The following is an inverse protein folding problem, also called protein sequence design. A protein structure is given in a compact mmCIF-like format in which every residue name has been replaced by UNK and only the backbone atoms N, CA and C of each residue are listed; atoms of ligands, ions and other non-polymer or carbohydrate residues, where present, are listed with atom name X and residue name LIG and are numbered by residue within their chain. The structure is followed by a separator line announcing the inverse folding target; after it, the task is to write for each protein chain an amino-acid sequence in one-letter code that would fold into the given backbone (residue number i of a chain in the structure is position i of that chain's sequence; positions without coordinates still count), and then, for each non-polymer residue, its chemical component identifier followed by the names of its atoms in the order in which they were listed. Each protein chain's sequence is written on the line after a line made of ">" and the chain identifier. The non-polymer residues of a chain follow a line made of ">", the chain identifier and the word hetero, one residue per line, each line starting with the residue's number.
data_IF_235834573893
#
_entry.id   IF_235834573893
#
_cell.length_a   1.000
_cell.length_b   1.000
_cell.length_c   1.000
_cell.angle_alpha   90.00
_cell.angle_beta   90.00
_cell.angle_gamma   90.00
#
_symmetry.space_group_name_H-M   'P 1'
#
loop_
_entity.id
_entity.type
_entity.pdbx_description
1 polymer ?
#
# COMPACT_ATOMS: atom_id res chain seq x y z
N UNK A 1 3.03 58.87 -22.42
CA UNK A 1 4.46 59.76 -22.75
C UNK A 1 5.24 58.46 -23.69
N UNK A 2 5.50 58.79 -25.09
CA UNK A 2 6.04 59.06 -25.91
C UNK A 2 7.16 58.54 -25.99
N UNK A 3 7.87 57.71 -27.26
CA UNK A 3 7.89 58.31 -28.55
C UNK A 3 8.25 57.09 -29.68
N UNK A 4 7.86 56.53 -30.47
CA UNK A 4 7.93 56.91 -31.50
C UNK A 4 9.69 56.75 -32.38
N UNK A 5 9.62 56.52 -33.33
CA UNK A 5 10.37 56.88 -34.78
C UNK A 5 11.39 55.22 -35.42
N UNK A 6 10.98 54.67 -36.15
CA UNK A 6 10.49 54.79 -37.66
C UNK A 6 11.96 54.68 -38.33
N UNK A 7 11.23 54.68 -39.92
CA UNK A 7 12.12 55.09 -41.19
C UNK A 7 12.73 54.02 -41.79
N UNK A 8 12.21 53.30 -42.32
CA UNK A 8 12.21 53.39 -43.97
C UNK A 8 13.67 53.29 -44.50
N UNK A 9 13.18 52.55 -45.97
CA UNK A 9 13.50 53.04 -47.29
C UNK A 9 15.00 51.84 -47.96
N UNK A 10 15.21 51.79 -48.93
CA UNK A 10 14.84 51.73 -50.14
C UNK A 10 14.99 50.20 -51.03
N UNK A 11 14.70 49.27 -51.70
CA UNK A 11 14.58 49.65 -53.40
C UNK A 11 15.64 49.74 -54.26
N UNK A 12 16.54 48.66 -54.88
CA UNK A 12 16.56 49.04 -55.90
C UNK A 12 17.35 47.72 -56.83
N UNK A 13 16.75 47.02 -57.74
CA UNK A 13 16.50 47.38 -58.84
C UNK A 13 18.00 46.48 -59.96
N UNK A 14 17.75 45.78 -60.67
CA UNK A 14 18.78 45.00 -61.32
C UNK A 14 18.59 44.07 -62.05
N UNK A 15 17.80 43.91 -62.93
CA UNK A 15 17.71 43.58 -64.62
C UNK A 15 18.53 43.17 -65.62
N UNK A 16 18.84 42.25 -65.71
CA UNK A 16 19.40 41.68 -66.95
C UNK A 16 20.91 40.46 -66.73
N UNK A 17 20.54 38.93 -67.43
CA UNK A 17 20.77 39.44 -68.88
C UNK A 17 20.41 38.07 -69.46
N UNK A 18 19.02 37.32 -69.97
CA UNK A 18 19.67 36.77 -70.70
C UNK A 18 20.06 36.13 -71.62
N UNK A 19 20.55 34.97 -71.94
CA UNK A 19 21.06 34.21 -73.32
C UNK A 19 22.04 33.60 -73.53
N UNK A 20 21.54 32.12 -74.01
CA UNK A 20 22.47 31.29 -74.17
C UNK A 20 23.39 29.91 -73.75
N UNK A 21 23.03 28.93 -74.39
CA UNK A 21 23.16 28.19 -75.61
C UNK A 21 22.67 26.81 -75.15
N UNK A 22 21.63 26.22 -75.59
CA UNK A 22 21.42 24.63 -76.06
C UNK A 22 23.22 24.10 -76.52
N UNK A 23 23.71 23.42 -76.27
CA UNK A 23 24.12 21.69 -76.84
C UNK A 23 24.01 20.52 -76.20
N UNK A 24 23.02 19.69 -76.78
CA UNK A 24 23.67 18.15 -77.20
C UNK A 24 24.55 17.61 -76.04
N UNK A 25 23.84 16.61 -75.54
CA UNK A 25 23.77 15.44 -75.91
C UNK A 25 23.60 14.31 -75.06
N UNK A 26 22.35 13.26 -75.87
CA UNK A 26 22.72 11.99 -75.31
C UNK A 26 23.59 10.81 -74.53
N UNK A 27 23.13 10.70 -73.27
CA UNK A 27 23.55 9.28 -73.31
C UNK A 27 23.45 8.70 -71.87
N UNK A 28 23.27 7.39 -71.61
CA UNK A 28 22.79 6.59 -70.59
C UNK A 28 22.11 6.91 -69.67
N UNK A 29 21.02 6.44 -70.18
CA UNK A 29 19.84 5.73 -69.49
C UNK A 29 20.29 4.53 -68.65
N UNK A 30 21.20 4.77 -67.89
CA UNK A 30 21.30 4.17 -66.46
C UNK A 30 20.24 4.51 -65.29
N UNK A 31 19.29 3.65 -65.71
CA UNK A 31 17.82 3.36 -64.07
C UNK A 31 19.35 2.48 -63.19
N UNK A 32 20.02 2.92 -62.85
CA UNK A 32 20.09 2.63 -61.33
C UNK A 32 18.76 2.10 -60.57
N UNK A 33 18.18 1.08 -60.96
CA UNK A 33 17.26 0.64 -59.78
C UNK A 33 18.28 0.44 -58.76
N UNK A 34 17.81 1.54 -57.46
CA UNK A 34 18.02 1.05 -56.00
C UNK A 34 17.32 0.74 -55.58
N UNK A 35 17.55 -0.88 -55.67
CA UNK A 35 16.71 -1.76 -54.94
C UNK A 35 16.83 -1.38 -53.71
N UNK A 36 15.71 -0.38 -53.08
CA UNK A 36 15.65 -0.26 -51.69
C UNK A 36 15.40 -1.73 -51.43
N UNK A 37 16.84 -2.37 -50.41
CA UNK A 37 16.62 -3.18 -49.70
C UNK A 37 15.48 -2.89 -48.81
N UNK A 38 14.42 -3.80 -49.25
CA UNK A 38 13.33 -3.68 -48.29
C UNK A 38 13.87 -4.49 -47.15
N UNK A 39 14.07 -3.85 -45.73
CA UNK A 39 13.90 -3.87 -44.56
C UNK A 39 13.13 -5.49 -44.52
N UNK A 40 13.63 -6.76 -43.71
CA UNK A 40 12.71 -7.77 -43.66
C UNK A 40 11.58 -7.64 -42.97
N UNK A 41 10.40 -8.17 -43.23
CA UNK A 41 8.89 -7.83 -42.82
C UNK A 41 9.00 -8.37 -41.19
N UNK A 42 9.63 -7.78 -40.20
CA UNK A 42 9.76 -8.38 -38.62
C UNK A 42 8.48 -8.38 -37.47
N UNK A 43 7.10 -7.73 -38.57
CA UNK A 43 6.06 -7.77 -37.95
C UNK A 43 5.01 -8.77 -38.80
N UNK A 44 4.45 -9.55 -38.19
CA UNK A 44 3.10 -10.28 -38.96
C UNK A 44 2.15 -10.30 -38.15
N UNK A 45 1.13 -10.50 -38.56
CA UNK A 45 -0.60 -11.09 -37.64
C UNK A 45 -0.90 -12.53 -38.26
N UNK A 46 -0.83 -13.29 -37.25
CA UNK A 46 -0.72 -14.64 -36.92
C UNK A 46 -2.36 -14.72 -35.99
N UNK A 47 -3.75 -15.32 -36.72
CA UNK A 47 -4.76 -15.33 -35.79
C UNK A 47 -4.83 -14.27 -35.30
N UNK A 48 -4.85 -12.88 -35.89
CA UNK A 48 -5.58 -11.72 -35.48
C UNK A 48 -4.11 -11.06 -34.31
N UNK A 49 -3.25 -11.68 -33.86
CA UNK A 49 -2.19 -11.25 -32.88
C UNK A 49 -0.97 -10.71 -33.62
N UNK A 50 -0.41 -9.82 -33.20
CA UNK A 50 0.81 -9.36 -33.76
C UNK A 50 2.14 -10.10 -33.12
N UNK A 51 2.39 -11.02 -34.29
CA UNK A 51 3.91 -11.86 -33.87
C UNK A 51 5.13 -10.60 -34.43
N UNK A 52 6.21 -10.69 -33.82
CA UNK A 52 7.27 -10.27 -34.02
C UNK A 52 8.30 -11.18 -34.54
N UNK A 53 8.88 -11.46 -35.70
CA UNK A 53 10.65 -11.70 -35.83
C UNK A 53 11.80 -11.54 -35.59
N UNK A 54 12.60 -11.76 -34.96
CA UNK A 54 14.00 -11.04 -34.32
C UNK A 54 14.79 -12.45 -34.61
N UNK A 55 16.00 -12.06 -35.21
CA UNK A 55 16.74 -13.50 -35.24
C UNK A 55 17.76 -13.23 -33.94
N UNK A 56 18.16 -14.78 -33.56
CA UNK A 56 19.16 -14.36 -32.15
C UNK A 56 20.17 -13.41 -32.27
N UNK A 57 20.70 -13.22 -32.87
CA UNK A 57 21.79 -11.87 -32.78
C UNK A 57 21.06 -10.85 -32.50
N UNK A 58 19.91 -10.18 -33.19
CA UNK A 58 19.53 -9.15 -32.78
C UNK A 58 18.74 -9.23 -31.41
N UNK A 59 18.58 -10.07 -31.15
CA UNK A 59 17.96 -10.12 -29.49
C UNK A 59 18.97 -9.69 -28.99
N UNK A 60 20.09 -10.77 -29.06
CA UNK A 60 21.16 -10.35 -28.18
C UNK A 60 21.65 -8.76 -28.33
N UNK A 61 21.40 -7.95 -29.33
CA UNK A 61 22.14 -6.98 -29.25
C UNK A 61 21.00 -6.09 -28.68
N UNK A 62 19.88 -6.25 -28.71
CA UNK A 62 18.64 -5.28 -28.39
C UNK A 62 18.70 -5.61 -26.90
N UNK A 63 19.51 -6.01 -25.94
CA UNK A 63 19.04 -7.10 -24.75
C UNK A 63 17.63 -7.79 -24.12
N UNK A 64 16.85 -8.20 -24.96
CA UNK A 64 16.51 -9.08 -24.62
C UNK A 64 16.08 -9.99 -24.19
N UNK A 65 15.65 -10.39 -22.52
CA UNK A 65 16.04 -10.98 -21.72
C UNK A 65 14.20 -11.60 -21.82
N UNK A 66 14.39 -12.88 -21.55
CA UNK A 66 13.10 -13.89 -21.42
C UNK A 66 12.88 -14.41 -20.02
N UNK A 67 12.05 -14.76 -18.98
CA UNK A 67 11.83 -15.41 -18.13
C UNK A 67 10.65 -16.67 -18.38
N UNK A 68 11.06 -17.76 -17.67
CA UNK A 68 10.55 -19.36 -17.98
C UNK A 68 9.27 -18.24 -16.61
N UNK A 69 7.93 -18.53 -16.82
CA UNK A 69 6.86 -18.53 -16.14
C UNK A 69 6.24 -19.89 -15.63
N UNK A 70 6.46 -20.29 -14.78
CA UNK A 70 5.17 -21.53 -13.70
C UNK A 70 4.14 -21.40 -13.29
N UNK A 71 3.09 -21.82 -13.55
CA UNK A 71 1.81 -22.12 -12.66
C UNK A 71 1.83 -22.16 -11.33
N UNK A 72 1.43 -21.12 -10.54
CA UNK A 72 1.49 -21.44 -9.25
C UNK A 72 -0.03 -21.18 -8.01
N UNK A 73 -0.04 -21.22 -7.00
CA UNK A 73 -1.17 -20.71 -6.91
C UNK A 73 -0.95 -19.92 -5.71
N UNK A 74 -1.68 -18.79 -6.63
CA UNK A 74 -1.15 -16.99 -5.72
C UNK A 74 -2.68 -16.79 -4.70
N UNK A 75 -2.18 -16.11 -3.89
CA UNK A 75 -3.22 -15.58 -3.02
C UNK A 75 -3.95 -14.50 -3.59
N UNK A 76 -5.04 -14.20 -3.39
CA UNK A 76 -5.84 -13.00 -4.55
C UNK A 76 -5.87 -11.61 -3.64
N UNK A 77 -5.17 -10.43 -3.74
CA UNK A 77 -4.47 -9.48 -3.09
C UNK A 77 -5.90 -8.40 -3.51
N UNK A 78 -6.35 -7.88 -2.65
CA UNK A 78 -7.52 -6.57 -2.69
C UNK A 78 -7.04 -5.20 -2.56
N UNK A 79 -6.88 -4.55 -3.19
CA UNK A 79 -6.50 -3.28 -2.68
C UNK A 79 -7.43 -2.89 -1.76
N UNK A 80 -6.96 -2.21 -0.73
CA UNK A 80 -7.21 -1.95 0.37
C UNK A 80 -6.66 0.13 0.60
N UNK A 81 -7.07 0.98 1.65
CA UNK A 81 -6.75 2.27 1.72
C UNK A 81 -6.57 2.36 3.29
N UNK A 82 -6.17 3.12 4.01
CA UNK A 82 -5.96 3.33 5.38
C UNK A 82 -5.27 4.49 5.65
N UNK A 83 -4.88 4.88 6.61
CA UNK A 83 -3.64 5.75 7.52
C UNK A 83 -3.22 5.78 8.42
N UNK A 84 -2.39 6.28 8.62
CA UNK A 84 -1.12 6.15 9.56
C UNK A 84 -1.52 7.02 11.14
N UNK A 85 -2.29 6.07 11.72
CA UNK A 85 -3.44 7.02 12.90
C UNK A 85 -2.13 7.35 13.83
N UNK A 86 -3.06 8.87 14.65
CA UNK A 86 -2.54 9.54 15.40
C UNK A 86 -2.19 8.88 16.69
N UNK A 87 -1.06 8.69 17.56
CA UNK A 87 -1.53 8.36 18.82
C UNK A 87 -2.06 8.44 19.98
N UNK A 88 -2.20 10.02 19.94
CA UNK A 88 -2.44 11.02 20.89
C UNK A 88 -3.50 9.95 22.18
N UNK A 89 -4.45 10.03 21.57
CA UNK A 89 -5.75 9.80 21.74
C UNK A 89 -5.37 8.58 22.71
N UNK A 90 -4.48 7.12 21.97
CA UNK A 90 -4.60 6.24 22.46
C UNK A 90 -3.45 6.28 24.04
N UNK A 91 -2.68 7.61 23.81
CA UNK A 91 -1.65 7.91 24.91
C UNK A 91 -2.49 8.42 26.38
N UNK A 92 -3.61 9.03 25.99
CA UNK A 92 -3.93 9.77 26.65
C UNK A 92 -5.16 9.10 27.33
N UNK A 93 -5.34 8.04 26.68
CA UNK A 93 -6.40 6.71 27.04
C UNK A 93 -5.31 6.01 28.37
N UNK A 94 -3.95 5.99 27.37
CA UNK A 94 -3.60 5.09 28.52
C UNK A 94 -2.68 5.85 29.39
N UNK A 95 -2.54 7.12 29.87
CA UNK A 95 -2.70 7.80 31.18
C UNK A 95 -3.36 7.79 32.11
N UNK A 96 -4.42 8.43 31.53
CA UNK A 96 -5.99 7.79 32.42
C UNK A 96 -5.98 6.57 32.59
N UNK A 97 -5.85 5.68 32.31
CA UNK A 97 -6.03 4.34 33.03
C UNK A 97 -4.88 3.72 33.83
N UNK A 98 -3.82 4.56 33.42
CA UNK A 98 -2.37 4.39 34.78
C UNK A 98 -3.26 5.19 35.74
N UNK A 99 -3.70 6.48 35.81
CA UNK A 99 -4.50 7.08 36.94
C UNK A 99 -5.42 6.78 37.71
N UNK A 100 -6.35 5.70 36.85
CA UNK A 100 -7.39 5.33 37.89
C UNK A 100 -6.92 4.21 38.31
N UNK A 101 -6.35 3.32 37.64
CA UNK A 101 -5.20 1.96 38.79
C UNK A 101 -4.88 2.66 39.57
N UNK A 102 -4.02 3.93 39.91
CA UNK A 102 -3.15 4.09 41.21
C UNK A 102 -3.82 5.28 41.89
N UNK A 103 -5.28 5.47 41.73
CA UNK A 103 -6.15 5.52 42.38
C UNK A 103 -7.15 4.32 43.13
N UNK A 104 -7.48 3.46 42.75
CA UNK A 104 -7.35 1.93 42.84
C UNK A 104 -6.48 1.46 44.01
N UNK A 105 -5.26 1.57 43.48
CA UNK A 105 -4.53 1.14 44.30
C UNK A 105 -4.80 1.92 45.98
N UNK A 106 -4.86 3.00 45.84
CA UNK A 106 -4.54 3.90 46.69
C UNK A 106 -5.68 4.11 47.87
N UNK A 107 -7.08 3.53 47.49
CA UNK A 107 -8.19 3.14 47.96
C UNK A 107 -8.08 2.18 48.51
N UNK A 108 -7.91 0.83 48.03
CA UNK A 108 -7.75 -0.12 48.31
C UNK A 108 -6.93 -0.25 49.69
N UNK A 109 -5.63 0.30 49.97
CA UNK A 109 -4.88 0.95 50.80
C UNK A 109 -5.26 1.46 51.99
N UNK A 110 -6.30 2.59 51.73
CA UNK A 110 -7.23 3.05 52.81
C UNK A 110 -7.85 2.14 53.42
N UNK A 111 -8.75 1.76 52.40
CA UNK A 111 -9.52 0.77 52.88
C UNK A 111 -9.38 -0.64 54.08
N UNK A 112 -8.15 -1.07 53.46
CA UNK A 112 -7.56 -2.25 54.57
C UNK A 112 -7.24 -1.27 55.70
N UNK A 113 -6.39 0.33 56.11
CA UNK A 113 -6.28 0.73 57.20
C UNK A 113 -7.73 1.10 58.16
N UNK A 114 -8.73 1.38 57.15
CA UNK A 114 -9.89 1.60 57.83
C UNK A 114 -10.76 0.29 58.55
N UNK A 115 -10.71 -0.60 57.83
CA UNK A 115 -10.79 -2.15 58.33
C UNK A 115 -10.16 -2.53 59.59
N UNK A 116 -8.76 -2.05 59.83
CA UNK A 116 -8.56 -2.84 60.82
C UNK A 116 -8.40 -1.74 61.88
N UNK A 117 -8.60 -0.79 61.73
CA UNK A 117 -9.43 0.87 62.69
C UNK A 117 -10.51 0.39 63.19
N UNK A 118 -11.48 -0.09 62.48
CA UNK A 118 -12.58 -0.36 62.85
C UNK A 118 -12.74 -2.14 63.98
N UNK A 119 -11.96 -2.76 63.26
CA UNK A 119 -11.89 -3.97 64.13
C UNK A 119 -11.20 -3.92 65.47
N UNK A 120 -10.54 -3.16 65.69
CA UNK A 120 -9.85 -2.36 66.81
C UNK A 120 -10.91 -1.89 67.70
N UNK A 121 -11.56 -0.68 67.31
CA UNK A 121 -12.52 0.00 67.78
C UNK A 121 -13.54 -0.86 68.52
N UNK A 122 -14.09 -2.18 67.36
CA UNK A 122 -14.95 -2.78 68.00
C UNK A 122 -14.44 -3.87 68.91
N UNK A 123 -13.28 -4.37 69.27
CA UNK A 123 -12.89 -5.13 70.22
C UNK A 123 -12.50 -3.98 71.68
N UNK A 124 -12.35 -2.98 71.78
CA UNK A 124 -12.15 -2.50 72.63
C UNK A 124 -13.70 -2.03 73.59
N UNK A 125 -14.45 -1.68 72.40
CA UNK A 125 -15.93 -1.29 72.88
C UNK A 125 -16.11 -2.47 72.85
N UNK A 126 -16.31 -3.77 72.96
CA UNK A 126 -16.86 -5.16 73.82
C UNK A 126 -15.88 -5.33 74.92
N UNK A 127 -14.88 -5.05 75.07
CA UNK A 127 -14.10 -5.71 76.32
C UNK A 127 -14.20 -4.36 77.35
N UNK A 128 -15.12 -3.51 77.22
CA UNK A 128 -15.58 -2.40 77.85
C UNK A 128 -14.12 -1.13 78.96
N UNK A 129 -13.12 -1.15 77.35
CA UNK A 129 -12.34 -0.43 77.50
C UNK A 129 -11.97 0.67 77.08
N UNK A 130 -12.46 1.09 77.86
CA UNK A 130 -12.45 3.18 77.64
C UNK A 130 -12.49 3.43 75.98
N UNK A 131 -13.39 2.99 75.09
CA UNK A 131 -13.91 3.75 73.61
C UNK A 131 -15.82 4.03 73.89
N UNK A 132 -15.96 4.79 73.49
CA UNK A 132 -16.80 5.35 73.70
C UNK A 132 -17.86 5.54 72.26
N UNK A 133 -19.01 4.81 72.21
CA UNK A 133 -19.89 4.03 71.53
C UNK A 133 -19.64 5.59 70.06
N UNK A 134 -19.29 7.10 70.38
CA UNK A 134 -18.76 8.01 69.04
C UNK A 134 -17.57 7.34 68.90
N UNK A 135 -16.83 7.20 69.31
CA UNK A 135 -15.71 7.00 68.46
C UNK A 135 -15.70 5.18 67.59
N UNK A 136 -16.19 4.42 67.78
CA UNK A 136 -16.65 2.94 67.40
C UNK A 136 -17.53 3.60 65.88
N UNK A 137 -18.71 4.65 66.43
CA UNK A 137 -19.36 4.76 65.33
C UNK A 137 -18.76 5.54 64.18
N UNK A 138 -17.63 6.53 64.34
CA UNK A 138 -16.41 7.18 63.61
C UNK A 138 -15.83 6.31 62.50
N UNK A 139 -15.45 5.27 63.46
CA UNK A 139 -14.28 4.50 62.78
C UNK A 139 -15.18 3.16 61.90
N UNK A 140 -16.90 3.00 61.62
CA UNK A 140 -17.61 2.70 61.26
C UNK A 140 -17.65 3.48 59.56
N UNK A 141 -18.04 4.71 60.08
CA UNK A 141 -18.12 5.78 59.27
C UNK A 141 -16.98 6.26 57.86
N UNK A 142 -15.87 5.93 58.63
CA UNK A 142 -14.70 5.93 58.11
C UNK A 142 -14.29 4.34 56.87
N UNK A 143 -14.92 3.28 57.51
CA UNK A 143 -15.05 1.86 56.80
C UNK A 143 -15.68 2.18 55.55
N UNK A 144 -17.14 2.61 55.88
CA UNK A 144 -18.18 2.96 55.48
C UNK A 144 -17.69 4.10 53.68
N UNK A 145 -16.83 5.11 53.99
CA UNK A 145 -16.51 6.08 53.16
C UNK A 145 -15.16 5.69 52.27
N UNK A 146 -14.33 4.82 52.59
CA UNK A 146 -12.93 4.14 52.02
C UNK A 146 -13.52 2.58 51.32
N UNK A 147 -14.40 2.59 51.83
CA UNK A 147 -15.45 1.24 50.76
C UNK A 147 -16.29 1.35 49.18
N UNK A 148 -16.98 2.86 49.32
CA UNK A 148 -17.43 3.87 48.67
C UNK A 148 -16.00 4.39 47.85
N UNK A 149 -15.48 4.83 48.72
CA UNK A 149 -13.86 5.22 47.48
C UNK A 149 -12.96 4.17 47.13
N UNK A 150 -13.05 3.07 47.34
CA UNK A 150 -12.48 2.05 46.54
C UNK A 150 -13.69 1.49 45.50
N UNK A 151 -15.03 1.55 45.58
CA UNK A 151 -15.84 1.09 44.85
C UNK A 151 -16.05 2.35 43.29
N UNK A 152 -16.24 3.73 43.76
CA UNK A 152 -15.92 4.24 42.93
C UNK A 152 -14.42 4.23 41.84
N UNK A 153 -13.79 4.52 42.45
CA UNK A 153 -12.60 4.06 41.53
C UNK A 153 -12.01 2.60 40.77
N UNK A 154 -12.50 1.24 40.78
CA UNK A 154 -12.85 0.55 40.92
C UNK A 154 -14.40 0.80 39.39
N UNK A 155 -15.22 1.34 39.66
CA UNK A 155 -16.04 1.94 38.36
C UNK A 155 -15.46 2.81 37.29
N UNK A 156 -14.51 3.64 37.59
CA UNK A 156 -13.79 4.48 36.80
C UNK A 156 -12.72 3.59 36.06
N UNK A 157 -11.85 2.96 36.77
CA UNK A 157 -11.07 1.91 35.77
C UNK A 157 -11.69 0.62 34.76
N UNK A 158 -13.21 0.46 35.10
CA UNK A 158 -13.75 -0.17 34.37
C UNK A 158 -14.50 0.72 32.93
N UNK A 159 -15.23 1.49 33.18
CA UNK A 159 -15.10 2.62 32.17
C UNK A 159 -13.82 2.97 31.14
N UNK A 160 -13.02 3.03 31.71
CA UNK A 160 -11.83 2.90 30.87
C UNK A 160 -11.60 2.03 29.86
N UNK A 161 -11.71 1.05 30.90
CA UNK A 161 -11.12 -0.32 29.66
C UNK A 161 -12.58 -0.99 28.92
N UNK A 162 -13.43 -0.32 29.09
CA UNK A 162 -14.39 -0.33 28.15
C UNK A 162 -14.18 0.10 27.17
N UNK A 163 -14.30 1.53 27.45
CA UNK A 163 -13.92 2.63 26.15
C UNK A 163 -12.61 2.43 25.55
N UNK A 164 -11.73 1.67 26.14
CA UNK A 164 -10.45 1.19 25.35
C UNK A 164 -10.94 -0.24 24.39
N UNK A 165 -11.73 -0.93 25.09
CA UNK A 165 -12.44 -1.83 24.24
C UNK A 165 -13.09 -1.11 23.38
N UNK A 166 -13.83 -0.40 23.05
CA UNK A 166 -15.33 0.21 22.17
C UNK A 166 -14.20 0.89 21.08
N UNK A 167 -12.90 1.63 21.34
CA UNK A 167 -12.20 2.45 20.49
C UNK A 167 -11.24 1.46 19.90
N UNK A 168 -10.83 0.62 20.60
CA UNK A 168 -9.15 0.23 20.14
C UNK A 168 -9.32 -1.18 19.81
N UNK A 169 -10.36 -1.78 20.32
CA UNK A 169 -10.63 -3.62 20.12
C UNK A 169 -9.67 -4.37 21.33
N UNK A 170 -10.03 -5.00 21.58
CA UNK A 170 -9.41 -6.35 22.51
C UNK A 170 -7.74 -6.23 22.45
N UNK A 171 -7.32 -6.45 21.55
CA UNK A 171 -6.03 -6.18 21.00
C UNK A 171 -5.06 -4.88 21.64
N UNK A 172 -5.54 -3.74 21.29
CA UNK A 172 -4.75 -2.57 21.33
C UNK A 172 -5.51 -2.59 22.78
N UNK A 173 -6.34 -2.44 23.23
CA UNK A 173 -6.83 -2.43 24.79
C UNK A 173 -6.07 -3.02 26.04
N UNK A 174 -5.56 -4.69 25.55
CA UNK A 174 -5.17 -5.37 26.48
C UNK A 174 -3.51 -5.20 26.03
N UNK A 175 -3.06 -4.85 25.37
CA UNK A 175 -1.95 -3.92 25.21
C UNK A 175 -1.86 -3.05 26.09
N UNK A 176 -2.65 -1.78 25.83
CA UNK A 176 -2.87 -0.90 26.92
C UNK A 176 -3.19 -1.16 28.68
N UNK A 177 -3.72 -1.88 28.40
CA UNK A 177 -3.87 -2.39 30.37
C UNK A 177 -2.86 -2.80 30.96
N UNK A 178 -1.68 -3.77 30.22
CA UNK A 178 -0.53 -4.58 30.53
C UNK A 178 0.58 -3.73 30.51
N UNK A 179 0.69 -2.22 29.57
CA UNK A 179 2.07 -1.67 29.13
C UNK A 179 2.63 -2.93 28.45
N UNK A 180 1.77 -3.46 27.80
CA UNK A 180 2.61 -4.12 26.79
C UNK A 180 3.43 -3.79 26.15
N UNK A 181 4.87 -4.46 25.25
CA UNK A 181 5.79 -4.55 24.89
C UNK A 181 5.21 -3.55 22.87
N UNK A 182 4.08 -3.80 22.14
CA UNK A 182 3.28 -3.68 21.46
C UNK A 182 3.07 -2.14 22.24
N UNK A 183 2.58 -1.76 23.17
CA UNK A 183 2.30 0.17 23.28
C UNK A 183 3.19 0.86 23.45
N UNK A 184 4.67 -0.12 23.93
CA UNK A 184 5.67 0.46 24.21
C UNK A 184 6.64 0.97 23.04
N UNK A 185 6.65 0.35 22.12
CA UNK A 185 7.10 0.42 20.63
C UNK A 185 6.16 1.62 19.83
N UNK A 186 4.94 1.45 20.09
CA UNK A 186 4.06 2.72 19.64
C UNK A 186 4.44 4.03 20.34
N UNK A 187 4.82 4.35 21.56
CA UNK A 187 4.84 5.37 22.30
C UNK A 187 6.49 5.57 22.29
N UNK A 188 7.62 4.72 21.71
CA UNK A 188 8.80 5.14 21.62
C UNK A 188 8.87 5.73 20.15
N UNK A 189 7.61 5.60 19.24
CA UNK A 189 7.70 6.09 18.06
C UNK A 189 8.67 4.74 17.29
N UNK A 190 9.02 3.51 17.50
CA UNK A 190 9.80 2.76 16.95
C UNK A 190 8.81 1.95 15.75
N UNK A 191 7.41 2.03 16.09
CA UNK A 191 6.42 1.48 15.50
C UNK A 191 5.51 2.68 15.22
N UNK A 192 4.90 2.55 13.87
CA UNK A 192 3.55 3.12 13.45
C UNK A 192 2.43 2.28 13.31
N UNK A 193 1.08 2.88 13.70
CA UNK A 193 0.20 2.30 13.75
C UNK A 193 -0.78 2.84 12.32
N UNK A 194 -1.06 2.02 11.73
CA UNK A 194 -2.20 1.64 10.45
C UNK A 194 -3.27 1.12 10.80
N UNK A 195 -4.14 1.85 10.15
CA UNK A 195 -5.80 1.30 10.47
C UNK A 195 -5.70 1.62 8.94
N UNK A 196 -6.31 -0.01 7.97
CA UNK A 196 -6.90 -0.59 7.02
C UNK A 196 -7.78 -0.78 6.54
N UNK A 197 -8.76 -0.15 6.30
CA UNK A 197 -9.97 -0.73 5.51
C UNK A 197 -10.32 -0.89 3.65
N UNK A 198 -10.68 -2.05 3.54
CA UNK A 198 -11.20 -2.75 2.81
C UNK A 198 -12.34 -2.28 1.95
N UNK A 199 -13.02 -2.12 0.73
CA UNK A 199 -14.23 -2.32 -0.31
C UNK A 199 -15.23 -2.76 0.87
N UNK A 200 -16.43 -2.16 0.69
CA UNK A 200 -17.56 -2.85 1.28
C UNK A 200 -17.66 -4.22 -0.26
N UNK A 201 -17.87 -5.18 0.82
CA UNK A 201 -18.02 -6.27 0.12
C UNK A 201 -16.98 -7.22 0.01
N UNK A 202 -15.87 -6.95 0.39
CA UNK A 202 -14.54 -7.58 0.33
C UNK A 202 -14.27 -8.77 1.76
N UNK A 203 -13.68 -9.35 1.16
CA UNK A 203 -13.21 -10.05 2.27
C UNK A 203 -11.71 -10.68 2.22
N UNK A 204 -11.04 -10.06 3.33
CA UNK A 204 -9.64 -10.46 4.34
C UNK A 204 -9.38 -11.86 4.49
N UNK A 205 -8.09 -12.78 3.90
CA UNK A 205 -7.72 -14.02 4.55
C UNK A 205 -7.96 -13.80 6.07
N UNK A 206 -8.81 -15.25 6.75
CA UNK A 206 -8.54 -15.80 8.12
C UNK A 206 -8.18 -16.48 8.40
N UNK A 207 -6.96 -16.57 9.58
CA UNK A 207 -6.49 -15.65 10.20
C UNK A 207 -5.62 -14.27 9.00
N UNK A 208 -6.01 -13.03 9.10
CA UNK A 208 -4.49 -11.94 8.15
C UNK A 208 -3.40 -12.11 8.74
N UNK A 209 -2.74 -12.63 7.83
CA UNK A 209 -1.20 -12.69 8.16
C UNK A 209 -0.49 -11.05 8.43
N UNK A 210 -0.94 -10.31 7.60
CA UNK A 210 -0.77 -8.64 7.53
C UNK A 210 -0.67 -8.20 6.33
N UNK A 211 -0.37 -7.11 5.49
CA UNK A 211 -0.74 -6.26 4.37
C UNK A 211 0.88 -6.13 3.26
N UNK A 212 0.62 -5.36 2.29
CA UNK A 212 1.97 -4.48 2.06
C UNK A 212 1.31 -3.48 1.87
N UNK A 213 2.36 -2.25 2.22
CA UNK A 213 2.10 -0.79 1.63
C UNK A 213 3.09 -0.57 0.82
N UNK A 214 1.93 0.11 -0.34
CA UNK A 214 2.89 0.65 -1.81
C UNK A 214 3.07 1.94 -1.78
N UNK A 215 4.38 2.63 -1.70
CA UNK A 215 4.70 4.01 -1.40
C UNK A 215 5.14 4.38 -2.60
N UNK A 216 5.05 5.70 -2.58
CA UNK A 216 5.55 6.40 -3.99
C UNK A 216 6.86 6.16 -4.44
N UNK A 217 7.14 5.81 -5.83
CA UNK A 217 8.72 5.31 -6.09
C UNK A 217 8.29 3.54 -6.18
N UNK A 218 7.04 2.82 -5.62
CA UNK A 218 7.56 1.35 -5.98
C UNK A 218 7.69 0.24 -4.66
N UNK A 219 8.22 0.91 -4.23
CA UNK A 219 8.84 0.50 -2.36
C UNK A 219 7.52 0.15 -2.04
N UNK A 220 7.83 -1.43 -1.51
CA UNK A 220 6.81 -2.17 -0.50
C UNK A 220 7.02 -2.24 1.30
N UNK A 221 6.23 -2.02 2.20
CA UNK A 221 6.31 -1.83 3.57
C UNK A 221 6.03 -3.01 3.70
N UNK A 222 6.02 -4.13 4.28
CA UNK A 222 5.10 -5.24 5.39
C UNK A 222 4.42 -4.27 6.13
N UNK A 223 3.23 -4.78 6.61
CA UNK A 223 2.64 -4.39 7.48
C UNK A 223 2.20 -5.55 8.59
N UNK A 224 2.34 -5.60 9.69
CA UNK A 224 1.70 -6.66 10.52
C UNK A 224 0.41 -6.32 10.99
N UNK A 225 -0.41 -7.55 11.24
CA UNK A 225 -1.82 -7.56 11.73
C UNK A 225 -1.88 -7.26 13.32
N UNK A 226 -2.49 -6.80 14.20
CA UNK A 226 -2.70 -6.76 15.40
C UNK A 226 -4.26 -7.30 15.44
N UNK A 227 -5.05 -6.65 15.10
CA UNK A 227 -6.91 -6.92 15.35
C UNK A 227 -7.49 -6.82 14.34
N UNK A 228 -8.94 -6.72 14.64
CA UNK A 228 -10.00 -6.00 13.39
C UNK A 228 -10.40 -5.02 14.13
N UNK A 229 -10.26 -3.73 13.67
CA UNK A 229 -10.98 -2.63 13.83
C UNK A 229 -12.44 -2.72 14.67
N UNK A 230 -12.89 -1.32 15.48
CA UNK A 230 -14.13 -1.92 15.94
C UNK A 230 -14.88 -0.87 15.48
N UNK A 231 -14.11 0.39 14.76
CA UNK A 231 -14.97 1.20 13.81
C UNK A 231 -13.94 1.50 12.20
N UNK A 232 -14.92 1.83 11.10
CA UNK A 232 -14.81 1.53 9.94
C UNK A 232 -14.34 3.43 9.69
N UNK A 233 -13.49 3.44 8.66
CA UNK A 233 -13.61 4.35 8.18
C UNK A 233 -14.97 4.78 7.38
N UNK A 234 -15.10 6.16 7.68
CA UNK A 234 -16.79 6.24 7.52
C UNK A 234 -16.96 6.62 5.57
N UNK A 235 -15.82 7.33 5.25
CA UNK A 235 -15.53 7.20 3.89
C UNK A 235 -15.97 6.00 2.52
N UNK A 236 -15.00 4.82 3.24
CA UNK A 236 -14.85 3.62 2.78
C UNK A 236 -16.11 2.54 3.20
N UNK A 237 -16.47 2.53 4.66
CA UNK A 237 -17.41 2.05 5.09
C UNK A 237 -17.14 0.77 4.71
N UNK A 238 -16.24 -0.26 4.86
CA UNK A 238 -15.42 -1.84 4.61
C UNK A 238 -15.03 -2.37 5.79
N UNK A 239 -14.75 -3.47 5.96
CA UNK A 239 -13.77 -4.44 6.99
C UNK A 239 -12.73 -3.38 7.43
N UNK A 240 -12.11 -3.08 8.69
CA UNK A 240 -11.04 -2.73 9.19
C UNK A 240 -10.57 -3.30 9.84
N UNK A 241 -9.22 -2.74 9.33
CA UNK A 241 -8.10 -3.84 10.96
C UNK A 241 -7.03 -2.76 11.28
N UNK A 242 -6.72 -2.66 12.15
CA UNK A 242 -5.58 -2.48 12.99
C UNK A 242 -4.08 -3.70 12.63
N UNK A 243 -3.09 -2.34 12.35
CA UNK A 243 -1.52 -3.16 11.48
C UNK A 243 -0.59 -2.08 12.33
N UNK A 244 0.82 -2.34 12.27
CA UNK A 244 1.76 -1.74 12.69
C UNK A 244 2.92 -1.87 11.34
N UNK A 245 3.81 -0.88 11.13
CA UNK A 245 4.65 -0.67 10.16
C UNK A 245 5.87 -0.17 11.47
N UNK A 246 7.39 -0.49 10.93
CA UNK A 246 8.63 0.27 11.42
C UNK A 246 8.52 1.58 10.97
N UNK A 247 8.62 2.47 12.21
CA UNK A 247 8.71 4.06 11.54
C UNK A 247 10.00 4.15 10.99
N UNK A 248 11.11 3.36 10.54
CA UNK A 248 12.13 3.52 9.99
C UNK A 248 11.51 3.35 8.23
N UNK A 249 10.32 2.64 7.92
CA UNK A 249 9.68 2.69 6.84
C UNK A 249 9.29 3.93 6.16
N UNK A 250 9.64 5.31 6.69
CA UNK A 250 9.21 6.26 5.68
C UNK A 250 7.61 6.92 6.26
N UNK A 251 6.60 5.86 6.65
CA UNK A 251 5.00 5.95 7.11
C UNK A 251 5.17 7.18 8.58
N UNK A 252 4.46 8.32 8.08
CA UNK A 252 4.12 9.21 9.07
C UNK A 252 2.92 9.16 9.52
N UNK A 253 2.71 9.46 10.57
CA UNK A 253 1.26 9.75 11.40
C UNK A 253 0.11 11.23 10.61
N UNK A 254 -0.90 10.94 10.22
CA UNK A 254 -1.99 11.33 9.25
C UNK A 254 -1.66 11.12 7.67
N UNK A 255 -0.56 10.16 6.99
CA UNK A 255 -0.63 9.82 5.75
C UNK A 255 -1.89 8.89 5.38
N UNK A 256 -2.08 9.18 4.31
CA UNK A 256 -3.22 8.32 3.65
C UNK A 256 -1.84 7.31 2.78
N UNK A 257 -2.54 6.02 2.94
CA UNK A 257 -1.59 4.66 1.87
C UNK A 257 -2.84 3.73 1.39
N UNK A 258 -2.01 3.60 0.70
CA UNK A 258 -2.70 2.48 -0.57
C UNK A 258 -2.06 1.01 0.13
N UNK A 259 -2.73 -0.24 0.13
CA UNK A 259 -2.06 -1.18 0.53
C UNK A 259 -2.97 -2.66 0.15
N UNK A 260 -2.39 -3.75 -0.10
CA UNK A 260 -2.53 -5.18 -0.93
C UNK A 260 -2.95 -5.79 0.64
N UNK A 261 -3.95 -6.56 0.83
CA UNK A 261 -4.70 -7.33 1.25
C UNK A 261 -4.84 -8.85 0.81
N UNK A 262 -3.81 -10.05 1.20
CA UNK A 262 -4.12 -11.30 0.55
C UNK A 262 -5.90 -11.48 1.19
N UNK A 263 -6.50 -11.71 -0.08
CA UNK A 263 -8.02 -12.27 0.29
C UNK A 263 -7.79 -14.00 0.80
N UNK A 264 -9.17 -14.37 0.83
CA UNK A 264 -9.45 -15.63 1.41
C UNK A 264 -9.54 -16.37 0.27
N UNK A 265 -9.35 -16.20 -1.26
CA UNK A 265 -9.41 -16.85 -2.03
C UNK A 265 -7.98 -16.54 -2.99
N UNK A 266 -7.30 -18.41 -3.81
CA UNK A 266 -6.36 -18.51 -4.07
C UNK A 266 -6.32 -18.87 -5.93
N UNK A 267 -6.15 -18.14 -6.17
CA UNK A 267 -5.73 -18.23 -7.84
C UNK A 267 -4.83 -18.73 -8.10
N UNK A 268 -4.83 -19.65 -9.12
CA UNK A 268 -3.66 -20.66 -9.91
C UNK A 268 -3.69 -19.94 -10.99
N UNK A 269 -2.41 -19.42 -11.36
CA UNK A 269 -1.90 -18.30 -12.58
C UNK A 269 -0.39 -18.55 -12.70
N UNK A 270 -0.27 -17.74 -13.78
CA UNK A 270 0.95 -17.23 -13.69
C UNK A 270 1.21 -15.87 -13.23
N UNK A 271 2.47 -15.66 -12.45
CA UNK A 271 2.93 -14.20 -12.40
C UNK A 271 3.69 -13.83 -13.74
N UNK A 272 3.16 -12.38 -14.32
CA UNK A 272 3.72 -11.86 -14.88
C UNK A 272 4.67 -10.50 -14.42
N UNK A 273 5.56 -10.49 -14.32
CA UNK A 273 6.26 -8.89 -13.71
C UNK A 273 6.46 -7.76 -14.08
N UNK A 274 6.31 -6.83 -12.86
CA UNK A 274 5.72 -5.76 -13.48
C UNK A 274 7.07 -5.06 -15.14
N UNK A 275 8.26 -5.75 -14.44
CA UNK A 275 9.22 -5.51 -16.05
C UNK A 275 8.70 -5.65 -17.39
N UNK A 276 7.92 -6.76 -17.14
CA UNK A 276 7.52 -7.20 -18.55
C UNK A 276 6.25 -6.64 -19.47
N UNK A 277 5.65 -5.55 -18.39
CA UNK A 277 4.55 -5.50 -19.23
C UNK A 277 5.07 -3.69 -19.31
N UNK A 278 4.38 -3.91 -20.97
CA UNK A 278 3.98 -2.36 -21.63
C UNK A 278 2.86 -1.53 -21.82
N UNK A 279 2.53 -0.55 -21.65
CA UNK A 279 1.56 0.63 -21.80
C UNK A 279 1.57 0.48 -23.29
N UNK A 280 0.57 0.55 -23.79
CA UNK A 280 0.36 1.11 -24.91
C UNK A 280 -1.26 0.97 -25.48
N UNK A 281 -1.81 2.13 -25.93
CA UNK A 281 -3.09 1.59 -26.75
C UNK A 281 -4.38 1.77 -25.50
N UNK A 282 -4.18 2.10 -24.05
CA UNK A 282 -4.78 2.17 -23.35
C UNK A 282 -4.74 1.44 -22.57
N UNK A 283 -4.04 0.24 -22.51
CA UNK A 283 -4.06 -1.55 -22.59
C UNK A 283 -2.67 -1.85 -21.77
N UNK A 284 -2.81 -2.73 -21.32
CA UNK A 284 -1.67 -3.01 -20.82
C UNK A 284 -0.93 -4.52 -21.18
N UNK A 285 0.18 -4.78 -21.24
CA UNK A 285 0.65 -6.11 -22.65
C UNK A 285 1.82 -6.57 -22.10
N UNK A 286 2.01 -7.74 -22.69
CA UNK A 286 3.18 -8.65 -22.22
C UNK A 286 3.92 -9.19 -23.83
N UNK A 287 5.06 -9.11 -23.88
CA UNK A 287 5.85 -10.38 -25.24
C UNK A 287 5.79 -11.27 -24.85
N UNK A 288 4.99 -12.66 -24.82
CA UNK A 288 5.49 -14.11 -24.85
C UNK A 288 6.09 -14.58 -26.03
N UNK A 289 7.35 -15.33 -25.92
CA UNK A 289 8.26 -16.31 -26.52
C UNK A 289 7.31 -17.47 -27.22
N UNK A 290 6.96 -17.05 -28.60
CA UNK A 290 6.44 -18.40 -28.95
C UNK A 290 7.33 -19.21 -29.89
N UNK A 291 8.23 -18.98 -30.44
CA UNK A 291 9.88 -19.69 -31.03
C UNK A 291 10.84 -19.08 -30.53
N UNK A 292 12.12 -19.81 -31.25
CA UNK A 292 13.18 -19.40 -30.85
C UNK A 292 13.75 -17.69 -31.25
N UNK A 293 13.11 -17.38 -32.32
CA UNK A 293 13.22 -15.92 -32.69
C UNK A 293 11.74 -15.48 -33.17
N UNK A 294 10.90 -15.80 -32.13
CA UNK A 294 9.29 -15.01 -32.36
C UNK A 294 8.51 -14.69 -30.94
N UNK A 295 7.90 -13.82 -30.89
CA UNK A 295 7.32 -13.05 -29.91
C UNK A 295 6.51 -12.60 -29.96
N UNK A 296 5.24 -12.78 -29.46
CA UNK A 296 3.91 -12.35 -29.51
C UNK A 296 3.08 -11.33 -28.49
N UNK A 297 2.49 -10.45 -28.64
CA UNK A 297 1.98 -9.37 -27.72
C UNK A 297 0.57 -9.84 -27.30
N UNK A 298 0.37 -10.03 -26.07
CA UNK A 298 -0.82 -10.73 -24.90
C UNK A 298 -1.25 -9.79 -24.12
N UNK A 299 -2.59 -9.31 -24.15
CA UNK A 299 -3.21 -8.43 -22.79
C UNK A 299 -3.23 -8.84 -21.79
N UNK A 300 -2.78 -7.92 -20.57
CA UNK A 300 -2.52 -8.77 -19.35
C UNK A 300 -3.72 -7.83 -18.33
N UNK A 301 -4.67 -8.83 -17.97
CA UNK A 301 -5.54 -8.54 -17.00
C UNK A 301 -4.81 -7.79 -15.55
N UNK A 302 -5.07 -6.67 -15.19
CA UNK A 302 -4.35 -5.93 -14.20
C UNK A 302 -5.19 -5.98 -13.06
N UNK A 303 -6.25 -6.93 -12.90
CA UNK A 303 -7.20 -7.16 -11.52
C UNK A 303 -6.33 -7.93 -10.60
N UNK A 304 -5.67 -8.83 -10.29
CA UNK A 304 -5.10 -9.29 -9.63
C UNK A 304 -3.49 -9.32 -9.36
N UNK A 305 -3.54 -8.43 -8.48
CA UNK A 305 -2.43 -8.12 -8.02
C UNK A 305 -1.38 -9.07 -7.34
N UNK A 306 -0.12 -9.47 -7.47
CA UNK A 306 0.62 -10.47 -7.01
C UNK A 306 1.17 -9.58 -5.85
N UNK A 307 1.89 -10.36 -4.80
CA UNK A 307 2.50 -10.23 -3.64
C UNK A 307 3.93 -10.04 -4.03
N UNK A 308 3.93 -10.88 -4.70
CA UNK A 308 5.48 -10.43 -5.20
C UNK A 308 5.97 -9.71 -6.59
N UNK A 309 5.16 -8.83 -7.11
CA UNK A 309 5.59 -7.61 -7.61
C UNK A 309 4.35 -8.29 -9.00
N UNK A 310 4.05 -7.33 -9.98
CA UNK A 310 3.11 -7.88 -10.67
C UNK A 310 1.67 -8.42 -10.77
N UNK A 311 1.34 -9.30 -12.07
CA UNK A 311 0.07 -9.42 -11.89
C UNK A 311 -0.39 -10.98 -12.40
N UNK A 312 -1.42 -11.87 -11.59
CA UNK A 312 -1.75 -13.01 -11.69
C UNK A 312 -2.32 -13.12 -13.08
N UNK A 313 -2.15 -13.68 -14.00
CA UNK A 313 -2.54 -14.11 -15.21
C UNK A 313 -3.28 -15.68 -14.89
N UNK A 314 -4.72 -15.67 -14.78
CA UNK A 314 -5.32 -16.78 -14.40
C UNK A 314 -5.74 -17.93 -15.90
N UNK A 315 -5.72 -19.34 -16.53
CA UNK A 315 -5.44 -20.21 -17.34
C UNK A 315 -4.08 -19.73 -18.50
N UNK A 316 -3.23 -19.18 -17.86
CA UNK A 316 -2.05 -19.43 -18.70
C UNK A 316 -1.42 -20.97 -18.90
N UNK A 317 -1.02 -21.09 -20.15
CA UNK A 317 -0.10 -22.40 -19.98
C UNK A 317 1.14 -22.83 -19.34
N UNK A 318 1.50 -23.64 -19.15
CA UNK A 318 2.76 -24.27 -18.43
C UNK A 318 3.89 -23.77 -19.46
N UNK A 319 4.84 -23.33 -18.79
CA UNK A 319 6.31 -23.24 -20.04
C UNK A 319 6.39 -22.00 -20.26
N UNK A 320 5.16 -20.96 -20.18
CA UNK A 320 5.23 -19.25 -21.00
C UNK A 320 6.73 -18.74 -20.74
N UNK A 321 6.78 -18.47 -21.51
CA UNK A 321 8.59 -17.33 -21.65
C UNK A 321 7.86 -15.71 -21.16
N UNK A 322 7.96 -15.25 -20.63
CA UNK A 322 7.23 -13.70 -21.24
C UNK A 322 8.89 -12.75 -21.31
N UNK A 323 9.25 -12.04 -22.28
CA UNK A 323 9.94 -10.95 -21.91
C UNK A 323 9.92 -10.01 -20.83
N UNK A 324 11.65 -10.18 -19.84
CA UNK A 324 11.37 -8.85 -19.33
C UNK A 324 12.11 -7.59 -19.45
N UNK A 325 12.94 -7.86 -19.77
CA UNK A 325 13.46 -6.75 -20.76
C UNK A 325 13.80 -7.01 -22.54
N UNK A 326 13.80 -5.69 -22.50
CA UNK A 326 13.67 -4.89 -24.03
C UNK A 326 11.97 -5.03 -24.80
N UNK A 327 11.10 -5.13 -23.65
CA UNK A 327 9.72 -5.30 -24.39
C UNK A 327 9.33 -3.88 -24.77
N UNK A 328 9.81 -3.26 -24.64
CA UNK A 328 9.81 -1.67 -24.95
C UNK A 328 10.38 -1.68 -26.23
N UNK A 329 11.24 -2.41 -26.65
CA UNK A 329 12.07 -2.30 -27.99
C UNK A 329 10.48 -3.18 -28.83
N UNK A 330 10.44 -3.92 -28.40
CA UNK A 330 9.72 -4.72 -29.23
C UNK A 330 8.19 -4.08 -29.24
N UNK A 331 7.66 -3.26 -28.55
CA UNK A 331 6.25 -2.57 -29.01
C UNK A 331 6.96 -1.50 -29.73
N UNK A 332 7.68 -0.78 -29.58
CA UNK A 332 8.42 0.00 -30.90
C UNK A 332 8.84 -0.60 -32.27
N UNK A 333 9.20 -1.21 -32.18
CA UNK A 333 9.75 -2.48 -33.80
C UNK A 333 7.72 -2.89 -34.57
N UNK A 334 6.98 -3.28 -33.47
CA UNK A 334 5.69 -3.45 -33.98
C UNK A 334 5.05 -1.84 -34.19
N UNK A 335 5.07 -1.14 -33.81
CA UNK A 335 4.12 0.65 -34.00
C UNK A 335 4.97 0.55 -35.66
N UNK A 336 6.36 0.61 -35.69
CA UNK A 336 7.34 0.83 -36.45
C UNK A 336 6.35 0.54 -38.27
N UNK A 337 6.11 -1.12 -37.92
CA UNK A 337 5.57 -1.49 -38.90
C UNK A 337 4.06 -1.23 -39.82
N UNK A 338 3.67 -1.16 -38.37
CA UNK A 338 2.08 -0.69 -38.89
C UNK A 338 2.21 0.67 -39.33
N UNK A 339 2.76 1.93 -39.15
CA UNK A 339 2.94 3.10 -39.86
C UNK A 339 3.45 2.55 -41.22
N UNK A 340 4.12 1.82 -41.65
CA UNK A 340 4.61 1.80 -42.80
C UNK A 340 3.75 0.92 -43.88
N UNK A 341 2.48 0.25 -42.94
CA UNK A 341 1.57 -0.65 -43.48
C UNK A 341 0.81 0.22 -43.90
N UNK A 342 0.97 1.87 -43.70
CA UNK A 342 -0.78 3.06 -43.53
C UNK A 342 -0.34 4.14 -44.62
N UNK A 343 1.06 4.10 -45.36
CA UNK A 343 1.50 4.75 -46.21
C UNK A 343 1.30 4.12 -47.70
#
# INVERSE_FOLDING_TARGET
>A
MMQRLGVRVALTAGVWLLVLLSACSRSGDSQETEERIKAPQRVSTQNGVSVISLDLETQRRNGIETQKLSNTTQPVTLRAYGVVLELQTLSELGNNYANARAQENTARAKLEVSRAARARAQALYRDQQNMSAAQLQAAEAALQADQAALTAAQALRSTLEVTAQENWGAALARALMQDGPLLTRLKNREDVLVQITLRPGQSAAAPLSGALVELPGGARVPLHYISAATKTDPRIQGASFFLTAPASSGLLPGMGVAALVPATAAVRGVVVPLSAIVWAEGGSWAYFRTGASSFARRAIATELPALTGGYVVRGAPDDLEVVVQGAQMLLSEEFRAQAQVSD
#
